data_IF_029610147657
#
_entry.id   IF_029610147657
#
_cell.length_a   1.000
_cell.length_b   1.000
_cell.length_c   1.000
_cell.angle_alpha   90.00
_cell.angle_beta   90.00
_cell.angle_gamma   90.00
#
_symmetry.space_group_name_H-M   'P 1'
#
loop_
_entity.id
_entity.type
_entity.pdbx_description
1 polymer ?
#
# COMPACT_ATOMS: atom_id res chain seq x y z
N UNK A 1 46.11 20.77 7.57
CA UNK A 1 45.89 20.31 7.98
C UNK A 1 44.76 19.88 8.41
N UNK A 2 44.02 20.41 8.00
CA UNK A 2 42.65 20.56 8.17
C UNK A 2 42.14 19.43 7.33
N UNK A 3 41.19 18.59 7.81
CA UNK A 3 40.55 18.10 7.31
C UNK A 3 39.11 18.34 6.48
N UNK A 4 39.00 17.72 5.69
CA UNK A 4 37.28 18.19 5.35
C UNK A 4 36.97 16.62 5.24
N UNK A 5 36.48 16.41 6.50
CA UNK A 5 35.57 15.26 6.34
C UNK A 5 33.86 15.74 6.05
N UNK A 6 33.25 16.80 6.46
CA UNK A 6 32.15 16.70 6.41
C UNK A 6 31.31 16.26 5.34
N UNK A 7 31.88 16.48 3.94
CA UNK A 7 31.25 16.60 2.61
C UNK A 7 31.08 15.08 2.87
N UNK A 8 31.43 14.19 2.69
CA UNK A 8 30.90 12.76 2.79
C UNK A 8 29.76 12.17 4.10
N UNK A 9 30.08 12.86 5.08
CA UNK A 9 28.98 12.61 5.48
C UNK A 9 27.63 13.64 5.56
N UNK A 10 27.94 14.53 4.79
CA UNK A 10 26.15 15.23 4.23
C UNK A 10 25.89 14.32 2.74
N UNK A 11 26.89 13.63 1.66
CA UNK A 11 26.11 12.52 1.13
C UNK A 11 25.45 11.26 1.43
N UNK A 12 26.32 10.47 2.57
CA UNK A 12 25.71 9.68 3.35
C UNK A 12 24.04 10.40 4.21
N UNK A 13 24.17 10.81 4.65
CA UNK A 13 22.47 11.28 5.42
C UNK A 13 22.05 11.86 4.02
N UNK A 14 22.33 12.20 3.26
CA UNK A 14 21.27 12.47 1.49
C UNK A 14 20.73 11.27 1.66
N UNK A 15 21.77 9.91 0.89
CA UNK A 15 20.96 8.57 0.73
C UNK A 15 20.00 8.40 1.37
N UNK A 16 20.17 8.20 2.84
CA UNK A 16 19.28 7.63 3.85
C UNK A 16 18.38 8.72 4.03
N UNK A 17 18.10 9.83 3.37
CA UNK A 17 17.16 10.57 3.48
C UNK A 17 16.16 9.99 2.20
N UNK A 18 16.07 9.63 1.31
CA UNK A 18 16.18 8.86 -0.10
C UNK A 18 15.52 8.02 0.16
N UNK A 19 16.08 6.55 0.56
CA UNK A 19 15.69 5.21 1.29
C UNK A 19 14.66 5.65 2.05
N UNK A 20 14.54 6.39 3.10
CA UNK A 20 13.10 6.29 3.92
C UNK A 20 11.93 7.14 3.53
N UNK A 21 12.65 8.11 2.36
CA UNK A 21 10.94 8.46 1.02
C UNK A 21 10.34 7.41 0.52
N UNK A 22 11.01 6.39 -0.17
CA UNK A 22 11.14 5.35 -1.05
C UNK A 22 9.80 4.55 -0.28
N UNK A 23 10.97 4.30 1.15
CA UNK A 23 9.93 3.40 1.94
C UNK A 23 8.80 3.31 2.68
N UNK A 24 8.71 5.03 2.78
CA UNK A 24 7.49 5.50 3.19
C UNK A 24 6.07 5.75 2.53
N UNK A 25 6.62 5.73 1.00
CA UNK A 25 5.86 5.78 -0.28
C UNK A 25 4.80 4.29 -0.77
N UNK A 26 5.20 3.15 -0.24
CA UNK A 26 4.49 2.32 -0.94
C UNK A 26 4.63 2.02 -2.39
N UNK A 27 4.97 0.43 -2.59
CA UNK A 27 5.18 -0.22 -3.50
C UNK A 27 3.92 -0.27 -4.38
N UNK A 28 3.86 0.51 -6.09
CA UNK A 28 2.89 0.47 -6.54
C UNK A 28 3.07 -1.35 -7.59
N UNK A 29 4.58 -1.86 -7.82
CA UNK A 29 4.63 -3.03 -8.33
C UNK A 29 4.64 -4.12 -7.45
N UNK A 30 4.79 -3.91 -6.47
CA UNK A 30 4.38 -4.99 -5.65
C UNK A 30 2.80 -4.89 -5.19
N UNK A 31 1.80 -3.71 -5.48
CA UNK A 31 0.63 -3.34 -4.75
C UNK A 31 -0.17 -4.24 -6.59
N UNK A 32 0.64 -4.04 -7.32
CA UNK A 32 0.24 -4.99 -8.97
C UNK A 32 -0.06 -6.67 -8.63
N UNK A 33 1.16 -6.65 -8.67
CA UNK A 33 0.93 -8.55 -8.25
C UNK A 33 0.26 -8.58 -7.12
N UNK A 34 0.00 -8.19 -6.04
CA UNK A 34 -0.66 -8.69 -5.07
C UNK A 34 -2.38 -7.97 -5.13
N UNK A 35 -2.31 -7.32 -6.03
CA UNK A 35 -3.64 -7.21 -6.96
C UNK A 35 -4.59 -7.98 -7.20
N UNK A 36 -4.13 -9.04 -7.94
CA UNK A 36 -4.83 -10.53 -8.65
C UNK A 36 -5.17 -10.56 -7.86
N UNK A 37 -5.41 -11.06 -6.56
CA UNK A 37 -6.39 -11.74 -5.24
C UNK A 37 -7.49 -11.11 -5.43
N UNK A 38 -7.40 -9.79 -5.82
CA UNK A 38 -8.04 -8.27 -5.18
C UNK A 38 -9.46 -8.35 -6.29
N UNK A 39 -8.53 -8.42 -7.59
CA UNK A 39 -9.82 -8.35 -9.02
C UNK A 39 -10.54 -9.16 -9.30
N UNK A 40 -10.17 -10.72 -8.63
CA UNK A 40 -11.10 -11.93 -9.27
C UNK A 40 -12.61 -11.55 -8.44
N UNK A 41 -12.69 -10.53 -7.78
CA UNK A 41 -14.01 -10.24 -7.08
C UNK A 41 -14.54 -9.04 -7.29
N UNK A 42 -13.31 -8.09 -6.69
CA UNK A 42 -13.45 -6.61 -6.93
C UNK A 42 -13.27 -6.55 -8.88
N UNK A 43 -13.92 -6.13 -9.06
CA UNK A 43 -13.88 -5.93 -10.60
C UNK A 43 -13.83 -4.75 -10.96
N UNK A 44 -13.22 -4.06 -12.26
CA UNK A 44 -13.05 -2.95 -12.22
C UNK A 44 -14.18 -2.50 -12.91
N UNK A 45 -15.28 -3.08 -13.36
CA UNK A 45 -16.66 -3.12 -13.97
C UNK A 45 -17.59 -2.58 -13.02
N UNK A 46 -17.09 -2.86 -11.91
CA UNK A 46 -18.17 -2.18 -10.74
C UNK A 46 -18.46 -3.13 -9.72
N UNK A 47 -19.79 -3.02 -9.06
CA UNK A 47 -20.12 -3.88 -8.65
C UNK A 47 -20.73 -5.32 -8.46
N UNK A 48 -20.14 -6.29 -8.66
CA UNK A 48 -21.24 -7.51 -8.79
C UNK A 48 -22.11 -7.96 -7.33
N UNK A 49 -22.74 -8.64 -7.30
CA UNK A 49 -23.02 -8.61 -6.05
C UNK A 49 -22.86 -8.12 -5.02
N UNK A 50 -23.32 -7.01 -4.83
CA UNK A 50 -22.66 -6.56 -3.54
C UNK A 50 -21.25 -5.85 -3.16
N UNK A 51 -20.26 -6.98 -4.62
CA UNK A 51 -18.63 -6.73 -4.11
C UNK A 51 -18.05 -4.80 -4.76
N UNK A 52 -17.84 -4.31 -4.06
CA UNK A 52 -17.53 -2.88 -4.77
C UNK A 52 -16.57 -2.58 -5.76
N UNK A 53 -16.52 -1.43 -6.36
CA UNK A 53 -15.44 -1.32 -7.23
C UNK A 53 -14.28 -0.77 -5.98
N UNK A 54 -13.13 -1.03 -5.97
CA UNK A 54 -12.31 -0.69 -5.42
C UNK A 54 -10.99 -0.04 -5.96
N UNK A 55 -10.96 0.58 -6.73
CA UNK A 55 -10.64 1.73 -8.16
C UNK A 55 -10.43 2.98 -7.61
N UNK A 56 -9.51 3.63 -7.70
CA UNK A 56 -9.09 5.26 -7.24
C UNK A 56 -9.43 5.35 -6.18
N UNK A 57 -9.46 5.02 -5.21
CA UNK A 57 -9.40 5.17 -3.75
C UNK A 57 -8.48 6.20 -3.40
N UNK A 58 -8.47 7.09 -2.36
CA UNK A 58 -7.52 8.06 -1.51
C UNK A 58 -6.72 6.72 -1.30
N UNK A 59 -5.30 6.72 -0.71
CA UNK A 59 -4.28 5.48 -0.17
C UNK A 59 -4.93 5.47 1.12
N UNK A 60 -5.07 6.82 2.33
CA UNK A 60 -5.68 6.48 3.50
C UNK A 60 -6.89 5.88 3.57
N UNK A 61 -7.91 6.30 2.86
CA UNK A 61 -8.97 5.63 2.97
C UNK A 61 -9.04 3.92 2.94
N UNK A 62 -8.10 3.84 1.85
CA UNK A 62 -7.98 2.14 1.51
C UNK A 62 -7.33 1.89 2.38
N UNK A 63 -6.31 2.01 2.97
CA UNK A 63 -5.74 1.20 4.36
C UNK A 63 -6.86 1.47 5.40
N UNK A 64 -7.04 2.36 5.75
CA UNK A 64 -8.11 2.33 6.87
C UNK A 64 -8.78 0.87 7.08
N UNK A 65 -9.78 0.74 5.69
CA UNK A 65 -10.70 -0.31 5.09
C UNK A 65 -9.88 -1.12 5.60
N UNK A 66 -9.22 -1.78 4.55
CA UNK A 66 -8.16 -2.70 5.12
C UNK A 66 -7.81 -3.47 6.40
N UNK A 67 -7.22 -2.22 7.16
CA UNK A 67 -6.93 -2.17 8.50
C UNK A 67 -7.97 -2.68 9.23
N UNK A 68 -9.62 -1.66 8.93
CA UNK A 68 -10.92 -2.38 9.88
C UNK A 68 -10.68 -3.68 9.12
N UNK A 69 -10.82 -4.35 8.39
CA UNK A 69 -11.16 -6.03 8.14
C UNK A 69 -9.89 -6.86 8.81
N UNK A 70 -8.62 -6.28 8.84
CA UNK A 70 -7.66 -6.75 9.44
C UNK A 70 -7.83 -7.36 11.29
N UNK A 71 -8.95 -6.34 11.68
CA UNK A 71 -8.43 -5.99 12.89
C UNK A 71 -9.71 -6.57 13.48
N UNK A 72 -10.73 -7.59 12.57
CA UNK A 72 -12.18 -7.61 12.61
C UNK A 72 -13.15 -6.44 13.29
N UNK A 73 -12.51 -4.92 12.80
CA UNK A 73 -13.59 -4.03 13.29
C UNK A 73 -14.84 -3.79 12.14
N UNK A 74 -14.86 -4.30 11.17
CA UNK A 74 -15.28 -4.50 10.16
C UNK A 74 -15.88 -5.87 10.08
N UNK A 75 -17.30 -6.09 9.68
CA UNK A 75 -17.94 -7.70 9.73
C UNK A 75 -18.11 -8.02 8.11
N UNK A 76 -17.24 -8.85 7.47
CA UNK A 76 -17.46 -9.64 6.52
C UNK A 76 -16.04 -11.00 6.24
N UNK A 77 -16.43 -12.17 6.62
CA UNK A 77 -15.26 -13.19 6.87
C UNK A 77 -14.12 -13.04 5.71
N UNK A 78 -15.28 -12.94 4.43
CA UNK A 78 -14.07 -13.06 3.21
C UNK A 78 -13.14 -11.88 3.36
N UNK A 79 -13.44 -10.64 3.38
CA UNK A 79 -12.50 -9.11 3.32
C UNK A 79 -11.76 -9.90 4.81
N UNK A 80 -12.11 -10.18 5.66
CA UNK A 80 -11.20 -10.30 6.92
C UNK A 80 -10.09 -11.26 6.96
N UNK A 81 -10.35 -12.81 6.35
CA UNK A 81 -9.34 -13.56 5.81
C UNK A 81 -8.31 -13.00 5.15
N UNK A 82 -9.07 -12.61 4.03
CA UNK A 82 -7.90 -11.36 2.95
C UNK A 82 -7.06 -10.86 3.60
N UNK A 83 -7.34 -9.65 4.44
CA UNK A 83 -6.87 -8.73 5.04
C UNK A 83 -6.07 -9.02 6.06
N UNK A 84 -5.89 -10.30 7.07
CA UNK A 84 -5.19 -11.13 7.82
C UNK A 84 -4.46 -11.36 7.42
N UNK A 85 -4.13 -11.78 6.07
CA UNK A 85 -2.93 -11.94 5.06
C UNK A 85 -1.92 -10.94 5.02
N UNK A 86 -2.31 -10.31 5.09
CA UNK A 86 -1.58 -8.33 4.47
C UNK A 86 -0.62 -8.09 5.76
N UNK A 87 0.50 -8.10 5.49
CA UNK A 87 1.36 -6.99 6.67
C UNK A 87 1.11 -5.26 6.08
N UNK A 88 1.56 -4.70 6.89
CA UNK A 88 1.47 -3.08 6.31
C UNK A 88 2.16 -2.49 5.24
N UNK A 89 3.49 -3.55 5.06
CA UNK A 89 3.76 -2.70 3.38
C UNK A 89 2.84 -3.57 2.22
N UNK A 90 2.31 -4.48 2.55
CA UNK A 90 1.73 -4.66 1.40
C UNK A 90 0.32 -3.91 1.37
N UNK A 91 -0.18 -4.05 2.60
CA UNK A 91 -1.16 -2.71 2.44
C UNK A 91 -1.25 -1.36 1.92
N UNK A 92 -0.43 -0.88 2.20
CA UNK A 92 0.69 0.00 1.43
C UNK A 92 0.96 0.46 -0.11
N UNK A 93 1.14 -1.28 -0.22
CA UNK A 93 1.78 -0.95 -1.99
C UNK A 93 0.04 -1.57 -2.56
N UNK A 94 -0.61 -2.31 -2.05
CA UNK A 94 -2.06 -1.83 -2.87
C UNK A 94 -2.91 -0.51 -3.04
N UNK A 95 -2.79 0.09 -1.67
CA UNK A 95 -3.31 0.93 -2.02
C UNK A 95 -2.22 1.95 -3.08
N UNK A 96 -1.25 2.17 -3.09
CA UNK A 96 -0.49 2.90 -4.01
C UNK A 96 -1.19 2.69 -5.44
N UNK A 97 -1.26 0.95 -5.71
CA UNK A 97 -1.44 0.65 -7.02
C UNK A 97 -3.06 1.10 -7.31
N UNK A 98 -4.01 0.52 -6.54
CA UNK A 98 -5.33 0.97 -7.04
C UNK A 98 -5.51 2.82 -7.10
N UNK A 99 -5.28 3.22 -6.07
CA UNK A 99 -5.57 4.78 -6.33
C UNK A 99 -5.24 4.95 -8.00
N UNK A 100 -4.38 4.57 -8.70
CA UNK A 100 -4.07 4.89 -10.05
C UNK A 100 -4.88 3.95 -10.80
N UNK A 101 -5.27 3.48 -10.48
CA UNK A 101 -6.23 2.59 -11.41
C UNK A 101 -7.52 2.96 -11.86
N UNK A 102 -8.62 2.82 -12.73
CA UNK A 102 -9.63 3.48 -13.20
C UNK A 102 -10.76 2.83 -13.26
#
# INVERSE_FOLDING_TARGET
MMERPSARALLFVLAAGLALENAAAGDRELGEYLSAECVTCHRASGAAQGIPKITGWPEDQFIAVINAYKNKQRDNPVMQTIAGRLEAGDIAALAAYFRTQK
#
